data_IF_916522958749
#
_entry.id   IF_916522958749
#
_cell.length_a   1.000
_cell.length_b   1.000
_cell.length_c   1.000
_cell.angle_alpha   90.00
_cell.angle_beta   90.00
_cell.angle_gamma   90.00
#
_symmetry.space_group_name_H-M   'P 1'
#
loop_
_entity.id
_entity.type
_entity.pdbx_description
1 polymer ?
#
# COMPACT_ATOMS: atom_id res chain seq x y z
N UNK A 1 -13.14 -8.38 15.02
CA UNK A 1 -13.77 -7.82 13.87
C UNK A 1 -13.05 -7.09 12.71
N UNK A 2 -13.73 -6.94 12.09
CA UNK A 2 -12.80 -6.85 10.60
C UNK A 2 -13.21 -5.44 10.48
N UNK A 3 -12.62 -4.37 9.84
CA UNK A 3 -12.67 -3.06 8.77
C UNK A 3 -11.99 -2.92 7.77
N UNK A 4 -12.11 -1.86 7.07
CA UNK A 4 -11.66 -1.52 5.81
C UNK A 4 -11.57 -0.10 5.98
N UNK A 5 -10.84 0.25 5.61
CA UNK A 5 -10.94 2.25 5.02
C UNK A 5 -10.46 2.49 3.84
N UNK A 6 -11.50 2.31 2.56
CA UNK A 6 -10.94 2.62 1.50
C UNK A 6 -11.56 3.79 0.43
N UNK A 7 -10.85 4.27 -0.47
CA UNK A 7 -11.63 5.14 -0.85
C UNK A 7 -13.00 4.78 -1.62
N UNK A 8 -13.72 5.75 -1.70
CA UNK A 8 -15.51 5.20 -2.67
C UNK A 8 -14.98 5.28 -4.12
N UNK A 9 -15.48 3.90 -4.72
CA UNK A 9 -14.90 3.78 -5.81
C UNK A 9 -15.66 3.99 -7.32
N UNK A 10 -17.06 4.51 -6.97
CA UNK A 10 -18.43 4.75 -7.40
C UNK A 10 -18.14 5.56 -8.61
N UNK A 11 -17.14 6.43 -8.55
CA UNK A 11 -16.49 7.40 -9.15
C UNK A 11 -15.33 7.17 -9.73
N UNK A 12 -14.52 5.97 -9.75
CA UNK A 12 -13.27 6.21 -10.11
C UNK A 12 -13.01 4.99 -11.35
N UNK A 13 -12.34 5.15 -12.44
CA UNK A 13 -12.32 4.23 -13.21
C UNK A 13 -11.11 3.27 -12.68
N UNK A 14 -10.64 3.48 -12.04
CA UNK A 14 -9.52 2.68 -11.18
C UNK A 14 -9.81 1.06 -11.01
N UNK A 15 -9.33 -0.06 -12.07
CA UNK A 15 -9.86 -1.06 -11.62
C UNK A 15 -9.05 -1.88 -10.45
N UNK A 16 -8.42 -1.58 -9.53
CA UNK A 16 -7.84 -2.23 -8.43
C UNK A 16 -8.91 -1.63 -7.48
N UNK A 17 -9.61 -0.60 -7.18
CA UNK A 17 -10.65 -0.25 -6.24
C UNK A 17 -11.79 -0.96 -6.31
N UNK A 18 -12.22 -1.12 -7.66
CA UNK A 18 -13.40 -1.91 -7.88
C UNK A 18 -13.04 -3.24 -7.33
N UNK A 19 -12.31 -4.31 -7.62
CA UNK A 19 -11.67 -5.39 -7.27
C UNK A 19 -11.70 -5.44 -5.67
N UNK A 20 -11.18 -5.07 -4.98
CA UNK A 20 -11.17 -4.82 -3.46
C UNK A 20 -12.71 -4.51 -3.18
N UNK A 21 -13.73 -3.75 -3.93
CA UNK A 21 -15.00 -3.56 -3.57
C UNK A 21 -15.41 -5.09 -3.30
N UNK A 22 -15.33 -5.46 -4.91
CA UNK A 22 -15.95 -6.61 -4.98
C UNK A 22 -16.07 -7.92 -4.18
N UNK A 23 -14.33 -8.05 -3.81
CA UNK A 23 -13.87 -9.05 -3.12
C UNK A 23 -14.44 -9.02 -1.54
N UNK A 24 -14.81 -7.78 -1.04
CA UNK A 24 -15.16 -7.16 0.59
C UNK A 24 -16.64 -7.75 0.27
N UNK A 25 -17.89 -6.90 -0.95
CA UNK A 25 -18.75 -7.57 -1.09
C UNK A 25 -19.64 -8.80 -1.01
N UNK A 26 -18.79 -9.68 -1.66
CA UNK A 26 -18.89 -11.04 -1.76
C UNK A 26 -18.99 -11.69 -0.65
N UNK A 27 -17.86 -11.39 0.86
CA UNK A 27 -18.12 -11.73 2.08
C UNK A 27 -19.06 -10.52 2.75
N UNK A 28 -19.78 -10.05 2.64
CA UNK A 28 -21.19 -9.76 3.62
C UNK A 28 -21.36 -10.41 4.96
N UNK A 29 -21.38 -11.69 4.78
CA UNK A 29 -21.73 -12.61 5.67
C UNK A 29 -20.72 -12.67 6.99
N UNK A 30 -19.53 -11.62 6.96
CA UNK A 30 -18.38 -11.63 8.31
C UNK A 30 -18.29 -11.00 9.02
N UNK A 31 -19.30 -9.56 8.85
CA UNK A 31 -19.50 -8.78 10.03
C UNK A 31 -17.76 -7.90 9.52
N UNK A 32 -17.75 -7.53 8.51
CA UNK A 32 -17.08 -6.39 7.85
C UNK A 32 -17.21 -4.67 7.72
N UNK A 33 -16.96 -3.62 8.74
CA UNK A 33 -17.50 -2.55 8.60
C UNK A 33 -16.06 -1.60 7.27
N UNK A 34 -16.95 -0.77 6.92
CA UNK A 34 -16.48 -0.52 5.94
C UNK A 34 -16.84 1.11 6.05
N UNK A 35 -15.51 1.51 6.13
CA UNK A 35 -15.18 3.31 6.49
C UNK A 35 -14.46 4.08 5.07
N UNK A 36 -15.65 4.97 4.38
CA UNK A 36 -14.80 5.50 3.39
C UNK A 36 -14.04 6.85 3.02
N UNK A 37 -13.15 7.24 2.47
CA UNK A 37 -12.09 7.98 3.01
C UNK A 37 -10.60 8.18 2.01
N UNK A 38 -9.83 8.50 2.19
CA UNK A 38 -8.47 9.13 1.34
C UNK A 38 -7.39 9.59 2.34
N UNK A 39 -6.60 8.51 2.41
CA UNK A 39 -5.24 8.08 3.47
C UNK A 39 -4.80 10.12 3.38
N UNK A 40 -4.77 11.12 2.31
CA UNK A 40 -4.18 12.22 2.17
C UNK A 40 -5.24 13.37 3.24
N UNK A 41 -6.67 12.97 3.71
CA UNK A 41 -7.12 13.60 4.64
C UNK A 41 -7.23 13.11 5.72
N UNK A 42 -6.38 13.63 6.84
CA UNK A 42 -6.05 12.86 8.39
C UNK A 42 -7.27 13.12 9.49
N UNK A 43 -8.37 13.97 9.42
CA UNK A 43 -9.68 13.56 10.05
C UNK A 43 -10.46 12.32 9.52
N UNK A 44 -10.56 12.17 8.46
CA UNK A 44 -10.89 11.04 7.86
C UNK A 44 -10.71 9.84 8.40
N UNK A 45 -9.14 9.73 8.35
CA UNK A 45 -8.44 8.87 8.88
C UNK A 45 -8.91 8.52 10.42
N UNK A 46 -8.98 9.48 11.11
CA UNK A 46 -9.07 9.62 12.46
C UNK A 46 -10.33 9.05 13.31
N UNK A 47 -11.33 9.54 12.21
CA UNK A 47 -12.63 9.67 12.64
C UNK A 47 -12.48 7.15 12.18
N UNK A 48 -11.86 7.36 11.31
CA UNK A 48 -12.50 5.79 11.13
C UNK A 48 -11.45 4.95 12.33
N UNK A 49 -10.42 5.73 12.63
CA UNK A 49 -10.00 4.95 13.58
C UNK A 49 -10.15 4.83 15.35
N UNK A 50 -10.75 6.09 15.12
CA UNK A 50 -11.62 6.22 16.34
C UNK A 50 -12.70 5.43 16.77
N UNK A 51 -14.03 5.73 15.68
CA UNK A 51 -15.04 5.10 15.95
C UNK A 51 -14.56 3.03 15.68
N UNK A 52 -13.70 2.73 15.29
CA UNK A 52 -13.38 1.33 14.76
C UNK A 52 -12.68 0.80 16.42
N UNK A 53 -11.53 1.46 16.22
CA UNK A 53 -10.49 0.91 17.71
C UNK A 53 -10.31 0.03 17.39
N UNK A 54 -9.36 -0.10 15.98
CA UNK A 54 -8.12 -1.22 16.08
C UNK A 54 -7.38 -1.90 16.68
N UNK A 55 -7.23 -3.05 17.37
CA UNK A 55 -6.34 -3.46 17.92
C UNK A 55 -5.28 -4.03 16.80
N UNK A 56 -5.07 -4.00 15.29
CA UNK A 56 -3.80 -4.53 14.60
C UNK A 56 -4.57 -3.67 13.11
N UNK A 57 -3.25 -2.91 12.77
CA UNK A 57 -3.65 -2.29 11.25
C UNK A 57 -2.91 -2.93 10.75
N UNK A 58 -2.93 -3.31 9.42
CA UNK A 58 -2.24 -3.58 7.95
C UNK A 58 -2.89 -2.56 7.27
N UNK A 59 -1.75 -1.89 6.58
CA UNK A 59 -1.57 -0.61 5.83
C UNK A 59 -0.88 -1.14 4.57
N UNK A 60 -1.93 -1.34 3.60
CA UNK A 60 -1.68 -1.87 2.63
C UNK A 60 -2.11 -0.82 1.54
N UNK A 61 -2.67 -0.21 1.57
CA UNK A 61 -3.39 1.26 0.54
C UNK A 61 -2.20 2.28 0.06
N UNK A 62 -1.89 2.57 -1.39
CA UNK A 62 -0.83 2.83 -1.96
C UNK A 62 -1.59 2.79 -3.74
N UNK A 63 -0.66 4.10 -4.07
CA UNK A 63 -0.59 3.71 -4.77
C UNK A 63 0.47 3.06 -6.06
N UNK A 64 0.11 2.05 -6.46
CA UNK A 64 1.37 0.43 -6.51
C UNK A 64 2.02 0.38 -7.84
N UNK A 65 1.83 1.79 -9.07
CA UNK A 65 2.39 1.37 -10.50
C UNK A 65 3.62 2.36 -10.07
N UNK A 66 5.02 1.69 -10.33
CA UNK A 66 6.46 2.36 -10.59
C UNK A 66 6.38 3.03 -11.49
N UNK A 67 5.20 2.90 -13.09
CA UNK A 67 5.83 3.16 -14.21
C UNK A 67 5.18 5.09 -13.95
N UNK A 68 3.72 4.66 -13.60
CA UNK A 68 2.67 5.41 -12.87
C UNK A 68 3.78 7.13 -12.00
N UNK A 69 4.25 6.71 -11.31
CA UNK A 69 5.18 7.13 -10.75
C UNK A 69 5.89 8.42 -10.82
N UNK A 70 6.57 8.14 -12.42
CA UNK A 70 7.11 9.39 -13.12
C UNK A 70 6.43 10.35 -13.17
N UNK A 71 4.91 9.83 -13.87
CA UNK A 71 4.04 10.90 -14.64
C UNK A 71 3.34 11.72 -13.45
N UNK A 72 3.41 11.18 -12.29
CA UNK A 72 2.56 11.65 -11.54
C UNK A 72 2.99 11.51 -9.62
N UNK A 73 4.19 12.29 -9.96
CA UNK A 73 4.97 11.91 -8.52
C UNK A 73 4.92 12.62 -7.33
N UNK A 74 3.78 13.69 -7.47
CA UNK A 74 3.02 14.66 -6.83
C UNK A 74 2.24 13.80 -5.72
N UNK A 75 1.11 13.01 -6.62
CA UNK A 75 0.23 12.00 -6.49
C UNK A 75 0.28 11.12 -5.52
N UNK A 76 1.49 9.83 -5.92
CA UNK A 76 2.25 9.05 -5.33
C UNK A 76 3.03 9.47 -4.14
N UNK A 77 3.98 10.22 -4.40
CA UNK A 77 4.46 11.01 -2.61
C UNK A 77 2.99 11.28 -1.89
N UNK A 78 1.75 11.85 -1.94
CA UNK A 78 0.66 12.00 -1.13
C UNK A 78 0.48 10.98 -0.49
N UNK A 79 -0.49 10.00 -1.21
CA UNK A 79 -0.67 8.84 -1.13
C UNK A 79 0.17 7.97 -0.43
N UNK A 80 1.58 7.57 -1.00
CA UNK A 80 2.16 7.08 0.14
C UNK A 80 2.74 7.10 0.96
N UNK A 81 3.78 8.29 0.68
CA UNK A 81 3.97 8.61 2.29
C UNK A 81 3.39 9.54 2.75
N UNK A 82 2.84 10.56 2.91
CA UNK A 82 1.89 11.45 3.40
C UNK A 82 0.56 11.02 4.24
N UNK A 83 -0.06 10.18 3.09
CA UNK A 83 -1.01 9.16 3.59
C UNK A 83 -0.63 8.11 4.33
N UNK A 84 0.55 7.44 4.84
CA UNK A 84 1.12 6.81 5.35
C UNK A 84 1.27 7.41 6.98
N UNK A 85 1.98 8.66 6.68
CA UNK A 85 1.92 9.49 8.07
C UNK A 85 1.29 10.14 8.46
N UNK A 86 -0.36 9.81 7.83
CA UNK A 86 -1.21 10.23 8.63
C UNK A 86 -2.11 9.44 9.31
N UNK A 87 -2.36 8.06 8.94
CA UNK A 87 -2.03 6.77 9.51
C UNK A 87 -1.71 6.24 10.96
N UNK A 88 -0.32 6.76 10.63
CA UNK A 88 0.19 6.06 11.39
C UNK A 88 0.65 7.22 12.75
N UNK A 89 0.47 8.45 12.31
CA UNK A 89 0.03 9.39 13.46
C UNK A 89 -1.51 9.49 14.41
N UNK A 90 -2.40 9.52 13.51
CA UNK A 90 -3.76 9.30 13.76
C UNK A 90 -3.73 7.99 14.68
N UNK A 91 -2.84 6.82 14.13
CA UNK A 91 -3.22 5.41 15.39
C UNK A 91 -2.15 5.73 16.16
N UNK A 92 -1.01 6.57 16.24
CA UNK A 92 -0.44 6.58 17.49
C UNK A 92 -1.23 7.94 18.12
N UNK A 93 -2.19 8.75 18.10
CA UNK A 93 -2.75 9.45 18.98
C UNK A 93 -4.20 8.92 19.66
N UNK A 94 -5.07 8.37 18.69
CA UNK A 94 -6.31 8.14 19.13
C UNK A 94 -5.61 6.34 19.41
N UNK A 95 -5.16 5.73 19.54
CA UNK A 95 -4.49 3.96 19.90
C UNK A 95 -3.48 3.82 20.57
N UNK A 96 -3.85 4.31 21.92
CA UNK A 96 -3.13 4.13 23.19
C UNK A 96 -2.57 2.47 23.25
N UNK A 97 -3.46 1.82 22.83
CA UNK A 97 -3.60 0.14 22.88
C UNK A 97 -3.73 -0.58 21.69
N UNK A 98 -2.59 -0.08 20.56
CA UNK A 98 -2.62 -0.54 19.17
C UNK A 98 -1.64 -1.24 19.60
N UNK A 99 -1.62 -2.86 19.34
CA UNK A 99 -0.49 -4.26 18.93
C UNK A 99 0.28 -3.91 18.04
N UNK A 100 -0.34 -3.63 16.79
CA UNK A 100 0.28 -3.79 15.66
C UNK A 100 -0.09 -2.89 14.50
N UNK A 101 1.06 -1.98 14.18
CA UNK A 101 1.12 -1.58 12.45
C UNK A 101 1.93 -2.11 11.62
N UNK A 102 1.41 -2.81 10.44
CA UNK A 102 2.32 -3.47 9.81
C UNK A 102 2.15 -3.22 8.67
N UNK A 103 2.91 -2.42 8.01
CA UNK A 103 3.63 -1.69 6.97
C UNK A 103 4.03 -2.59 5.45
N UNK A 104 3.46 -2.21 4.30
CA UNK A 104 3.59 -2.56 3.07
C UNK A 104 4.80 -1.80 2.68
N UNK A 105 6.08 -1.93 2.66
CA UNK A 105 7.38 -1.31 1.92
C UNK A 105 7.10 -2.11 0.46
N UNK A 106 8.73 -2.02 -0.39
CA UNK A 106 8.51 -2.70 -1.18
C UNK A 106 10.23 -2.98 -1.61
N UNK A 107 10.69 -4.19 -2.37
CA UNK A 107 12.05 -4.25 -3.08
C UNK A 107 12.26 -2.84 -3.52
N UNK A 108 11.60 -2.13 -4.41
CA UNK A 108 11.77 -0.61 -4.89
C UNK A 108 12.33 0.13 -4.56
N UNK A 109 12.72 -0.07 -3.06
CA UNK A 109 13.58 0.72 -2.09
C UNK A 109 15.12 0.59 -2.01
N UNK A 110 15.08 -0.48 -2.62
CA UNK A 110 16.71 -0.69 -2.56
C UNK A 110 17.33 -0.52 -4.07
N UNK A 111 16.36 -0.44 -5.15
CA UNK A 111 16.76 0.49 -6.40
C UNK A 111 17.39 -0.37 -6.81
N UNK A 112 18.66 0.02 -7.53
CA UNK A 112 18.96 -1.17 -8.98
C UNK A 112 20.37 -1.69 -7.79
N UNK A 113 19.75 -3.10 -7.58
CA UNK A 113 20.55 -3.99 -6.65
C UNK A 113 21.95 -4.70 -7.96
N UNK A 114 22.92 -4.87 -7.44
CA UNK A 114 24.34 -6.05 -8.10
C UNK A 114 24.50 -6.59 -7.07
N UNK A 115 24.05 -6.56 -5.80
CA UNK A 115 24.15 -8.42 -4.85
C UNK A 115 23.23 -8.62 -4.66
N UNK A 116 22.84 -10.05 -4.81
CA UNK A 116 21.58 -11.17 -4.48
C UNK A 116 22.28 -12.30 -3.48
N UNK A 117 21.50 -12.59 -2.60
CA UNK A 117 20.01 -12.69 -2.50
C UNK A 117 19.96 -10.96 -1.54
N UNK A 118 19.30 -9.81 -1.99
CA UNK A 118 18.81 -8.83 -1.32
C UNK A 118 19.03 -9.25 0.40
N UNK A 119 19.33 -8.26 1.34
CA UNK A 119 18.96 -8.36 2.61
C UNK A 119 18.47 -7.27 3.09
N UNK A 120 17.79 -7.47 4.22
CA UNK A 120 17.64 -5.84 4.92
C UNK A 120 18.26 -4.76 5.55
N UNK A 121 19.56 -5.25 5.51
CA UNK A 121 20.22 -4.20 6.10
C UNK A 121 21.22 -3.65 5.07
N UNK A 122 20.83 -4.00 3.89
CA UNK A 122 21.10 -3.16 2.16
C UNK A 122 20.71 -1.53 2.66
N UNK A 123 22.06 -0.74 2.06
CA UNK A 123 21.00 0.50 1.57
C UNK A 123 20.43 0.71 0.95
N UNK A 124 19.34 1.49 0.86
CA UNK A 124 18.14 2.47 0.55
C UNK A 124 18.60 3.23 -0.68
N UNK A 125 18.37 2.75 -2.17
CA UNK A 125 18.27 3.78 -2.77
C UNK A 125 17.68 3.94 -4.37
N UNK A 126 16.49 4.31 -3.78
CA UNK A 126 15.07 4.32 -4.74
C UNK A 126 15.67 4.81 -6.02
N UNK A 127 15.17 4.15 -6.75
CA UNK A 127 14.93 4.84 -8.63
C UNK A 127 13.96 4.80 -9.15
N UNK A 128 12.96 5.12 -8.17
CA UNK A 128 11.85 5.90 -8.77
C UNK A 128 10.96 6.64 -7.55
N UNK A 129 10.09 7.44 -8.02
CA UNK A 129 9.45 8.43 -7.01
C UNK A 129 8.30 7.60 -5.98
N UNK A 130 8.06 6.14 -6.62
CA UNK A 130 7.46 5.70 -5.77
C UNK A 130 8.19 4.98 -4.88
N UNK A 131 9.33 4.45 -5.33
CA UNK A 131 10.56 3.81 -4.26
C UNK A 131 10.78 4.51 -3.05
N UNK A 132 11.10 5.96 -3.31
CA UNK A 132 11.45 7.66 -2.62
C UNK A 132 9.93 7.55 -1.64
N UNK A 133 8.99 7.38 -2.25
CA UNK A 133 7.72 7.43 -1.41
C UNK A 133 7.87 6.58 0.00
N UNK A 134 7.97 5.32 -0.27
CA UNK A 134 8.03 3.70 0.46
C UNK A 134 9.32 4.04 1.59
N UNK A 135 10.73 4.48 0.92
CA UNK A 135 11.63 5.07 1.96
C UNK A 135 11.32 5.85 2.57
N UNK A 136 10.48 6.96 2.69
CA UNK A 136 10.41 8.20 3.40
C UNK A 136 9.16 7.35 4.75
N UNK A 137 8.27 6.60 4.16
CA UNK A 137 7.65 5.65 4.65
C UNK A 137 8.26 5.31 5.62
N UNK A 138 9.03 4.76 5.63
CA UNK A 138 9.59 3.23 6.44
C UNK A 138 10.32 4.23 7.26
N UNK A 139 11.25 5.58 6.75
CA UNK A 139 11.72 6.13 7.52
C UNK A 139 11.31 6.15 9.13
N UNK A 140 9.98 7.26 8.69
CA UNK A 140 8.96 7.94 9.51
C UNK A 140 8.22 6.65 10.34
N UNK A 141 8.29 5.39 9.83
CA UNK A 141 7.93 4.82 11.04
C UNK A 141 8.47 4.51 11.72
N UNK A 142 9.71 4.51 11.54
CA UNK A 142 11.28 4.11 12.24
C UNK A 142 11.31 4.89 13.29
N UNK A 143 11.19 6.36 12.82
CA UNK A 143 11.11 7.22 14.16
C UNK A 143 10.22 7.46 14.87
N UNK A 144 8.59 7.24 14.49
CA UNK A 144 7.85 7.00 15.79
C UNK A 144 8.32 5.56 16.46
N UNK A 145 8.61 4.40 16.22
CA UNK A 145 9.06 3.73 17.02
C UNK A 145 10.59 3.89 18.20
N UNK A 146 11.21 4.66 17.40
CA UNK A 146 12.72 4.91 18.74
C UNK A 146 12.13 6.03 19.16
N UNK A 147 10.89 7.11 18.91
CA UNK A 147 10.64 8.18 19.38
C UNK A 147 9.50 7.83 21.20
N UNK A 148 8.71 7.40 20.34
CA UNK A 148 7.19 6.81 20.94
C UNK A 148 7.45 5.39 21.10
N UNK A 149 7.68 4.43 20.67
CA UNK A 149 7.61 2.84 21.24
C UNK A 149 6.48 2.28 19.94
N UNK A 150 5.98 3.36 19.36
CA UNK A 150 5.17 2.95 18.15
C UNK A 150 5.07 1.33 17.75
N UNK A 151 4.57 0.66 17.83
CA UNK A 151 4.70 -0.85 17.18
C UNK A 151 4.41 -1.10 15.69
N UNK A 152 5.24 -0.61 15.09
CA UNK A 152 5.78 -0.87 13.51
C UNK A 152 6.18 -2.05 13.11
N UNK A 153 5.56 -2.83 12.60
CA UNK A 153 6.52 -4.08 11.41
C UNK A 153 6.61 -3.52 10.17
N UNK A 154 7.38 -3.23 9.60
CA UNK A 154 7.62 -3.08 7.83
C UNK A 154 8.41 -4.15 7.60
N UNK A 155 7.74 -4.72 5.77
CA UNK A 155 8.16 -5.39 5.34
C UNK A 155 8.52 -4.78 3.67
N UNK A 156 9.78 -5.21 3.11
CA UNK A 156 9.92 -4.89 2.03
C UNK A 156 9.49 -6.28 0.64
N UNK A 157 8.36 -6.13 0.48
CA UNK A 157 7.61 -7.07 -0.08
C UNK A 157 8.26 -7.02 -2.00
N UNK A 158 8.74 -8.24 -2.46
CA UNK A 158 8.76 -8.68 -3.47
C UNK A 158 7.38 -8.34 -4.33
N UNK A 159 7.97 -8.80 -5.75
CA UNK A 159 6.56 -8.44 -6.67
C UNK A 159 5.44 -9.58 -6.61
N UNK A 160 4.27 -9.62 -5.86
CA UNK A 160 3.30 -10.27 -5.72
C UNK A 160 2.47 -10.74 -7.16
N UNK A 161 1.99 -12.09 -7.51
CA UNK A 161 1.21 -12.16 -8.32
C UNK A 161 -0.04 -13.34 -7.91
N UNK A 162 -1.42 -13.27 -8.51
CA UNK A 162 -2.15 -14.03 -8.56
C UNK A 162 -3.73 -13.33 -9.11
N UNK A 163 -4.58 -13.84 -8.53
CA UNK A 163 -6.06 -13.70 -9.24
C UNK A 163 -5.86 -11.88 -9.37
N UNK A 164 -5.85 -11.28 -10.17
CA UNK A 164 -5.88 -10.07 -10.94
C UNK A 164 -6.59 -9.78 -11.89
N UNK A 165 -7.65 -8.93 -12.01
CA UNK A 165 -8.18 -8.25 -13.23
C UNK A 165 -7.66 -7.12 -14.07
N UNK A 166 -6.51 -7.01 -13.84
CA UNK A 166 -5.74 -5.84 -13.76
C UNK A 166 -4.17 -6.16 -14.71
N UNK A 167 -4.31 -6.08 -15.96
CA UNK A 167 -3.17 -6.13 -16.97
C UNK A 167 -2.41 -5.45 -16.70
N UNK A 168 -1.88 -4.79 -16.31
CA UNK A 168 -0.85 -3.59 -15.90
C UNK A 168 -0.03 -4.47 -15.33
N UNK A 169 0.31 -5.32 -14.74
CA UNK A 169 1.33 -5.88 -13.85
C UNK A 169 1.85 -6.82 -14.99
N UNK A 170 3.47 -7.42 -14.57
CA UNK A 170 4.33 -8.01 -15.80
C UNK A 170 3.41 -9.84 -16.10
N UNK A 171 3.42 -10.24 -14.65
CA UNK A 171 2.41 -11.58 -15.06
C UNK A 171 1.35 -11.41 -15.85
N UNK A 172 0.55 -10.64 -15.05
CA UNK A 172 -0.94 -10.43 -15.69
C UNK A 172 -0.88 -10.23 -17.20
N UNK A 173 0.08 -9.16 -17.69
CA UNK A 173 0.13 -9.04 -18.95
C UNK A 173 0.58 -10.17 -19.70
N UNK A 174 1.60 -11.01 -19.15
CA UNK A 174 2.07 -11.93 -20.23
C UNK A 174 0.94 -12.95 -20.30
N UNK A 175 0.72 -13.28 -19.21
CA UNK A 175 -0.68 -14.24 -19.25
C UNK A 175 -1.62 -13.97 -20.32
N UNK A 176 -1.94 -12.13 -20.52
CA UNK A 176 -3.11 -11.86 -20.84
C UNK A 176 -2.52 -12.30 -22.50
N UNK A 177 -1.14 -11.91 -23.23
CA UNK A 177 -0.77 -11.66 -23.84
C UNK A 177 -0.57 -13.07 -24.69
N UNK A 178 -0.43 -13.82 -24.04
CA UNK A 178 -0.44 -15.82 -24.53
C UNK A 178 -1.56 -16.06 -24.67
N UNK A 179 -2.70 -15.91 -23.96
CA UNK A 179 -4.34 -16.06 -24.24
C UNK A 179 -4.63 -15.47 -25.51
N UNK A 180 -4.65 -14.25 -25.48
CA UNK A 180 -4.74 -13.80 -26.64
C UNK A 180 -4.04 -14.20 -28.26
N UNK A 181 -3.55 -14.97 -28.22
CA UNK A 181 -2.44 -15.47 -29.44
C UNK A 181 -1.22 -14.96 -29.74
N UNK A 182 -0.55 -13.89 -29.22
CA UNK A 182 0.33 -13.17 -29.51
C UNK A 182 1.53 -13.89 -29.68
N UNK A 183 2.33 -13.62 -30.64
CA UNK A 183 3.54 -14.72 -30.98
C UNK A 183 5.14 -13.97 -30.38
N UNK A 184 4.28 -12.55 -29.88
CA UNK A 184 5.71 -11.82 -29.56
C UNK A 184 5.21 -11.22 -28.23
N UNK A 185 5.42 -11.56 -27.05
CA UNK A 185 5.33 -11.16 -25.66
C UNK A 185 6.20 -9.35 -25.65
N UNK A 186 5.46 -8.31 -25.47
CA UNK A 186 6.04 -6.98 -24.41
C UNK A 186 6.16 -7.27 -22.77
N UNK A 187 6.95 -6.83 -22.89
CA UNK A 187 7.56 -6.93 -21.25
C UNK A 187 7.35 -5.18 -20.69
N UNK A 188 7.25 -4.37 -21.27
CA UNK A 188 7.38 -2.91 -21.52
C UNK A 188 8.53 -2.32 -21.71
#
# INVERSE_FOLDING_TARGET
KLATLARNVATSDRPTAANTEAMIRGDKRNGVSYYYGDLSDYLTVSDALTSFKPDVIIHLAAQTSVAYSFTHTLEVLNTNFIGTVNMAEAARRELPKLKKFIFSGSVEEYGIQTKFPSKENYELHAASPYGVAKIAAEKFLRYLFEAYGFPSIMFRNANSYGRKHNHQFVIESIIHQMYSGKSLLKLG
#
